data_IF_335053737605
#
_entry.id   IF_335053737605
#
_cell.length_a   1.000
_cell.length_b   1.000
_cell.length_c   1.000
_cell.angle_alpha   90.00
_cell.angle_beta   90.00
_cell.angle_gamma   90.00
#
_symmetry.space_group_name_H-M   'P 1'
#
loop_
_entity.id
_entity.type
_entity.pdbx_description
1 polymer ?
#
# COMPACT_ATOMS: atom_id res chain seq x y z
N UNK A 1 14.58 30.46 6.82
CA UNK A 1 13.65 29.57 6.21
C UNK A 1 13.54 29.61 4.94
N UNK A 2 13.76 28.59 4.20
CA UNK A 2 13.76 28.04 2.29
C UNK A 2 12.29 27.60 2.56
N UNK A 3 10.97 28.20 1.98
CA UNK A 3 10.43 27.73 1.41
C UNK A 3 10.67 27.14 0.05
N UNK A 4 10.32 25.50 -0.02
CA UNK A 4 10.12 24.88 -0.85
C UNK A 4 8.51 24.81 -1.42
N UNK A 5 8.28 25.72 -2.31
CA UNK A 5 7.15 25.70 -3.60
C UNK A 5 7.40 24.51 -3.95
N UNK A 6 6.49 23.50 -4.38
CA UNK A 6 6.61 23.06 -5.57
C UNK A 6 5.85 23.41 -6.45
N UNK A 7 5.98 23.56 -7.76
CA UNK A 7 5.76 24.64 -9.24
C UNK A 7 4.27 24.18 -9.31
N UNK A 8 3.52 23.14 -8.60
CA UNK A 8 2.08 22.65 -8.65
C UNK A 8 1.50 23.74 -8.43
N UNK A 9 1.71 24.48 -6.91
CA UNK A 9 0.41 24.82 -6.52
C UNK A 9 0.83 26.78 -6.77
N UNK A 10 1.69 26.87 -7.42
CA UNK A 10 1.85 28.57 -8.14
C UNK A 10 0.99 28.63 -9.09
N UNK A 11 -0.89 29.07 -8.69
CA UNK A 11 -1.35 29.63 -9.82
C UNK A 11 -1.27 31.01 -10.20
N UNK A 12 -1.99 31.64 -11.13
CA UNK A 12 -1.40 33.09 -11.20
C UNK A 12 -2.21 34.02 -10.58
N UNK A 13 -3.43 33.35 -9.53
CA UNK A 13 -3.77 34.31 -8.50
C UNK A 13 -3.13 34.59 -7.45
N UNK A 14 -2.20 33.52 -7.55
CA UNK A 14 -1.18 33.52 -5.26
C UNK A 14 -0.10 34.26 -6.31
N UNK A 15 0.49 34.19 -7.24
CA UNK A 15 1.67 35.57 -7.98
C UNK A 15 1.41 36.48 -7.78
N UNK A 16 -0.39 36.91 -8.31
CA UNK A 16 -0.75 38.03 -8.73
C UNK A 16 -0.90 38.89 -7.31
N UNK A 17 -1.32 37.58 -6.07
CA UNK A 17 -1.45 38.43 -4.88
C UNK A 17 -0.49 38.79 -4.14
N UNK A 18 0.76 38.40 -4.44
CA UNK A 18 1.64 38.31 -3.72
C UNK A 18 2.52 39.66 -3.95
N UNK A 19 2.47 39.93 -5.74
CA UNK A 19 3.00 41.26 -5.76
C UNK A 19 2.37 42.46 -5.78
N UNK A 20 1.04 42.41 -5.55
CA UNK A 20 0.14 43.36 -4.98
C UNK A 20 0.38 43.47 -3.19
N UNK A 21 0.44 42.61 -2.99
CA UNK A 21 1.16 42.96 -1.06
C UNK A 21 2.52 43.37 -0.99
N UNK A 22 3.47 42.99 -1.73
CA UNK A 22 4.87 43.53 -2.14
C UNK A 22 5.06 44.96 -2.74
N UNK A 23 3.67 45.41 -3.09
CA UNK A 23 3.73 46.54 -3.65
C UNK A 23 3.21 47.79 -2.66
N UNK A 24 2.14 46.72 -2.10
CA UNK A 24 1.64 47.43 -0.52
C UNK A 24 2.73 48.30 0.33
N UNK A 25 3.22 47.31 0.48
CA UNK A 25 4.46 47.42 1.46
C UNK A 25 5.43 48.53 1.17
N UNK A 26 5.59 48.01 -0.37
CA UNK A 26 6.71 49.54 -0.81
C UNK A 26 6.06 50.88 -0.22
N UNK A 27 4.84 50.91 -0.79
CA UNK A 27 4.08 52.04 -0.63
C UNK A 27 4.07 52.71 0.92
N UNK A 28 3.31 51.65 1.73
CA UNK A 28 3.66 51.85 3.25
C UNK A 28 4.90 52.47 3.51
N UNK A 29 5.92 51.54 3.20
CA UNK A 29 7.25 52.40 3.45
C UNK A 29 8.01 53.49 3.01
N UNK A 30 7.59 54.35 1.61
CA UNK A 30 7.42 54.91 1.01
C UNK A 30 6.84 56.12 2.40
N UNK A 31 5.50 55.96 2.20
CA UNK A 31 4.62 56.66 3.24
C UNK A 31 5.24 57.22 4.32
N UNK A 32 5.58 56.12 5.00
CA UNK A 32 6.54 55.75 6.42
C UNK A 32 7.56 56.81 6.35
N UNK A 33 8.13 56.53 5.16
CA UNK A 33 9.36 57.28 5.60
C UNK A 33 9.05 59.16 5.06
N UNK A 34 8.43 59.21 4.63
CA UNK A 34 8.23 60.94 4.02
C UNK A 34 7.36 61.96 5.57
N UNK A 35 6.42 60.69 6.47
CA UNK A 35 5.49 61.67 7.39
C UNK A 35 6.60 60.73 8.72
N UNK A 36 7.65 60.28 8.67
CA UNK A 36 7.94 59.83 9.93
C UNK A 36 8.56 60.70 11.00
N UNK A 37 8.72 61.95 10.79
CA UNK A 37 8.79 63.16 11.76
C UNK A 37 7.40 63.64 12.41
N UNK A 38 6.33 63.62 11.79
CA UNK A 38 4.90 63.51 12.24
C UNK A 38 4.56 63.16 13.53
N UNK A 39 3.84 64.00 14.48
CA UNK A 39 3.53 63.02 16.18
C UNK A 39 2.00 62.37 15.82
N UNK A 40 1.87 60.97 15.98
CA UNK A 40 0.92 60.68 15.88
C UNK A 40 1.36 59.53 14.56
N UNK A 41 1.80 59.72 13.43
CA UNK A 41 2.25 58.70 12.52
C UNK A 41 2.57 57.60 12.27
N UNK A 42 3.42 57.36 13.51
CA UNK A 42 4.22 56.17 13.84
C UNK A 42 2.89 54.92 14.05
N UNK A 43 2.05 55.91 15.09
CA UNK A 43 1.00 54.95 15.74
C UNK A 43 0.05 54.34 14.40
N UNK A 44 0.00 54.78 13.10
CA UNK A 44 -0.68 54.59 12.13
C UNK A 44 -0.04 53.92 11.33
N UNK A 45 1.28 53.96 10.81
CA UNK A 45 2.02 53.25 10.34
C UNK A 45 1.70 51.75 10.61
N UNK A 46 2.19 51.73 12.04
CA UNK A 46 1.74 50.77 12.70
C UNK A 46 0.95 49.59 12.67
N UNK A 47 -0.24 50.45 13.18
CA UNK A 47 -1.17 49.81 12.69
C UNK A 47 -2.27 49.58 10.76
N UNK A 48 -1.54 50.35 9.90
CA UNK A 48 -1.96 49.57 9.33
C UNK A 48 -0.79 48.51 8.08
N UNK A 49 0.22 48.56 8.83
CA UNK A 49 1.58 47.55 8.34
C UNK A 49 1.02 46.11 9.19
N UNK A 50 0.40 46.01 10.59
CA UNK A 50 -0.37 45.18 10.95
C UNK A 50 -1.57 44.66 10.42
N UNK A 51 -2.35 45.60 9.99
CA UNK A 51 -4.02 44.88 9.17
C UNK A 51 -3.26 44.71 7.41
N UNK A 52 -2.47 44.73 7.24
CA UNK A 52 -1.70 44.45 5.51
C UNK A 52 -1.23 43.10 6.19
N UNK A 53 -0.31 42.99 7.09
CA UNK A 53 -0.12 41.84 7.26
C UNK A 53 -0.81 41.02 8.09
N UNK A 54 -2.30 40.70 8.09
CA UNK A 54 -3.26 40.13 8.70
C UNK A 54 -4.32 39.86 7.56
N UNK A 55 -3.98 40.93 6.95
CA UNK A 55 -4.78 40.53 5.43
C UNK A 55 -4.03 39.75 4.71
N UNK A 56 -2.44 39.69 4.13
CA UNK A 56 -1.72 39.27 3.59
C UNK A 56 -2.17 37.42 4.16
N UNK A 57 -1.51 37.08 5.56
CA UNK A 57 -2.24 35.94 6.31
C UNK A 57 -3.06 35.44 6.20
N UNK A 58 -4.40 36.04 6.31
CA UNK A 58 -5.82 35.68 5.77
C UNK A 58 -5.92 34.54 4.62
N UNK A 59 -5.41 35.91 3.16
CA UNK A 59 -5.67 35.54 2.23
C UNK A 59 -4.42 34.17 1.56
N UNK A 60 -3.34 34.45 1.64
CA UNK A 60 -2.63 33.61 1.93
C UNK A 60 -3.45 31.74 2.80
N UNK A 61 -3.72 31.87 3.55
CA UNK A 61 -4.30 30.58 4.10
C UNK A 61 -5.32 30.32 3.21
N UNK A 62 -6.24 31.31 2.83
CA UNK A 62 -7.25 31.00 2.07
C UNK A 62 -6.80 30.19 0.59
N UNK A 63 -5.65 30.81 -0.34
CA UNK A 63 -5.33 30.10 -1.26
C UNK A 63 -4.68 28.99 -1.10
N UNK A 64 -3.37 29.11 0.12
CA UNK A 64 -3.03 27.82 0.12
C UNK A 64 -3.78 26.45 0.90
N UNK A 65 -4.66 26.81 1.52
CA UNK A 65 -5.28 25.61 2.18
C UNK A 65 -6.03 24.69 1.26
N UNK A 66 -5.13 23.63 1.49
CA UNK A 66 -5.76 22.90 0.66
C UNK A 66 -7.35 22.28 0.81
N UNK A 67 -8.07 22.41 -0.53
CA UNK A 67 -9.42 21.97 0.21
C UNK A 67 -9.71 20.78 1.31
N UNK A 68 -10.45 21.16 2.08
CA UNK A 68 -10.39 20.58 3.47
C UNK A 68 -11.57 19.90 2.82
N UNK A 69 -10.66 18.36 3.81
CA UNK A 69 -12.21 17.14 3.05
C UNK A 69 -13.21 17.55 4.53
N UNK A 70 -14.40 17.60 4.30
CA UNK A 70 -15.33 17.59 4.94
C UNK A 70 -15.54 16.58 6.07
N UNK A 71 -15.80 17.13 6.99
CA UNK A 71 -15.45 16.16 8.07
C UNK A 71 -16.38 14.74 7.80
N UNK A 72 -17.91 15.10 7.09
CA UNK A 72 -18.65 14.03 6.96
C UNK A 72 -17.86 13.14 6.14
N UNK A 73 -17.24 13.48 5.33
CA UNK A 73 -16.07 12.32 4.48
C UNK A 73 -15.37 11.18 5.52
N UNK A 74 -14.85 11.61 6.38
CA UNK A 74 -13.93 10.62 7.16
C UNK A 74 -14.96 10.06 8.12
N UNK A 75 -16.74 11.00 9.03
CA UNK A 75 -17.28 10.26 9.91
C UNK A 75 -17.59 9.20 8.86
N UNK A 76 -18.41 9.17 7.64
CA UNK A 76 -18.82 8.25 6.58
C UNK A 76 -18.13 6.77 6.37
N UNK A 77 -16.83 7.31 6.43
CA UNK A 77 -15.90 6.13 6.02
C UNK A 77 -16.17 5.56 7.35
N UNK A 78 -15.38 6.15 8.30
CA UNK A 78 -15.19 5.30 10.30
C UNK A 78 -16.68 4.80 10.25
N UNK A 79 -17.77 4.90 10.23
CA UNK A 79 -18.99 4.64 10.53
C UNK A 79 -19.18 2.71 9.83
N UNK A 80 -18.78 2.63 8.63
CA UNK A 80 -18.58 2.16 7.86
C UNK A 80 -18.07 1.01 7.88
N UNK A 81 -16.71 1.15 8.22
CA UNK A 81 -15.79 0.34 8.85
C UNK A 81 -15.95 -0.06 10.29
N UNK A 82 -16.81 0.67 11.37
CA UNK A 82 -17.52 -0.01 12.40
C UNK A 82 -18.44 -0.74 12.03
N UNK A 83 -19.71 -0.76 11.59
CA UNK A 83 -20.49 -1.68 11.15
C UNK A 83 -19.51 -2.90 10.76
N UNK A 84 -18.70 -2.93 9.56
CA UNK A 84 -17.92 -4.15 8.93
C UNK A 84 -17.27 -4.83 10.39
N UNK A 85 -16.62 -4.35 11.66
CA UNK A 85 -16.14 -5.04 12.82
C UNK A 85 -17.51 -5.44 13.35
N UNK A 86 -18.46 -4.77 13.28
CA UNK A 86 -19.32 -5.64 13.89
C UNK A 86 -20.11 -6.69 13.54
N UNK A 87 -20.06 -6.56 11.78
CA UNK A 87 -20.11 -7.90 10.89
C UNK A 87 -19.81 -9.13 10.93
N UNK A 88 -18.16 -8.36 11.48
CA UNK A 88 -17.20 -9.30 11.16
C UNK A 88 -17.22 -10.60 13.17
N UNK A 89 -17.28 -9.30 13.87
CA UNK A 89 -17.67 -10.03 15.30
C UNK A 89 -18.92 -11.35 15.33
N UNK A 90 -19.82 -10.59 14.84
CA UNK A 90 -20.92 -11.76 14.36
C UNK A 90 -20.75 -12.67 14.03
N UNK A 91 -19.95 -12.75 12.70
CA UNK A 91 -20.16 -13.99 11.38
C UNK A 91 -18.63 -14.84 11.91
N UNK A 92 -18.01 -14.45 11.91
CA UNK A 92 -16.35 -15.16 13.31
C UNK A 92 -16.12 -14.95 14.46
N UNK A 93 -16.83 -14.77 15.54
CA UNK A 93 -17.04 -14.87 17.05
C UNK A 93 -15.45 -15.37 17.66
N UNK A 94 -14.95 -14.87 18.24
CA UNK A 94 -13.76 -15.18 19.12
C UNK A 94 -12.15 -15.11 18.68
N UNK A 95 -12.20 -14.43 17.14
CA UNK A 95 -11.29 -14.05 16.42
C UNK A 95 -10.41 -12.99 16.72
N UNK A 96 -9.44 -13.23 18.17
CA UNK A 96 -8.25 -12.19 19.08
C UNK A 96 -8.18 -11.75 18.14
N UNK A 97 -7.13 -11.94 16.79
CA UNK A 97 -6.19 -11.37 15.86
C UNK A 97 -6.52 -11.35 15.05
N UNK A 98 -6.80 -10.37 14.07
CA UNK A 98 -6.80 -10.60 12.83
C UNK A 98 -6.37 -8.93 11.91
N UNK A 99 -6.22 -9.08 10.64
CA UNK A 99 -5.89 -7.40 9.71
C UNK A 99 -6.68 -7.42 8.54
N UNK A 100 -7.57 -6.31 8.28
CA UNK A 100 -8.21 -5.83 7.88
C UNK A 100 -7.71 -5.39 6.65
N UNK A 101 -7.69 -4.79 5.42
CA UNK A 101 -7.35 -4.25 4.40
C UNK A 101 -8.38 -3.97 3.33
N UNK A 102 -8.41 -2.85 2.84
CA UNK A 102 -8.95 -2.13 1.60
C UNK A 102 -8.48 -1.70 -0.02
N UNK A 103 -8.80 -2.51 -0.73
CA UNK A 103 -8.30 -2.27 -2.14
C UNK A 103 -8.44 -0.45 -2.57
N UNK A 104 -9.41 -0.04 -1.93
CA UNK A 104 -10.18 1.43 -1.86
C UNK A 104 -9.48 2.31 -0.74
N UNK A 105 -8.76 2.59 -0.70
CA UNK A 105 -7.94 3.20 0.77
C UNK A 105 -8.07 4.70 0.93
N UNK A 106 -9.01 5.33 1.46
CA UNK A 106 -8.78 6.28 1.79
C UNK A 106 -7.54 7.33 2.25
N UNK A 107 -6.94 6.51 3.02
CA UNK A 107 -5.67 7.20 3.95
C UNK A 107 -5.09 5.81 3.75
N UNK A 108 -3.53 5.65 3.59
CA UNK A 108 -2.62 4.81 4.66
C UNK A 108 -2.76 4.20 5.95
N UNK A 109 -3.39 4.99 6.80
CA UNK A 109 -4.01 4.85 7.94
C UNK A 109 -5.27 5.14 8.36
N UNK A 110 -6.15 3.95 7.46
CA UNK A 110 -7.70 3.66 7.23
C UNK A 110 -7.88 2.77 8.68
N UNK A 111 -7.18 2.14 9.22
CA UNK A 111 -7.06 0.92 10.14
C UNK A 111 -6.59 1.63 11.54
N UNK A 112 -5.67 2.67 11.64
CA UNK A 112 -5.13 3.04 12.64
C UNK A 112 -6.72 4.46 13.16
N UNK A 113 -7.24 4.69 12.32
CA UNK A 113 -8.26 5.97 12.19
C UNK A 113 -9.68 5.33 12.23
N UNK A 114 -9.52 3.94 12.12
CA UNK A 114 -10.71 3.30 12.45
C UNK A 114 -11.04 2.22 13.64
N UNK A 115 -9.84 2.00 14.04
CA UNK A 115 -9.62 0.85 15.26
C UNK A 115 -9.35 -0.55 15.28
N UNK A 116 -8.88 -0.74 13.77
CA UNK A 116 -8.37 -2.16 13.21
C UNK A 116 -7.18 -2.40 12.94
N UNK A 117 -6.27 -3.65 12.98
CA UNK A 117 -5.23 -3.71 12.07
C UNK A 117 -5.41 -4.25 11.02
N UNK A 118 -3.86 -3.02 10.41
CA UNK A 118 -4.22 -3.01 8.86
C UNK A 118 -2.67 -3.13 8.37
N UNK A 119 -2.49 -3.78 6.81
CA UNK A 119 -1.15 -4.16 6.49
C UNK A 119 -0.60 -2.58 6.02
N UNK A 120 -1.56 -1.46 5.77
CA UNK A 120 -1.46 -0.27 5.61
C UNK A 120 -0.65 0.45 6.36
N UNK A 121 0.30 1.34 6.09
CA UNK A 121 1.02 2.35 7.03
C UNK A 121 1.28 3.52 6.53
N UNK A 122 1.32 4.48 7.17
CA UNK A 122 1.81 5.94 6.68
C UNK A 122 2.47 6.33 8.28
N UNK A 123 3.75 6.29 8.41
CA UNK A 123 4.52 7.06 9.37
C UNK A 123 5.97 7.49 9.01
N UNK A 124 6.24 8.99 9.93
CA UNK A 124 7.71 9.17 9.42
C UNK A 124 9.01 8.28 9.95
N UNK A 125 8.19 7.83 11.22
CA UNK A 125 9.15 6.75 12.07
C UNK A 125 9.02 5.55 11.27
N UNK A 126 8.51 5.18 10.33
CA UNK A 126 8.32 3.14 10.01
C UNK A 126 9.66 3.02 9.94
N UNK A 127 9.68 1.58 9.91
CA UNK A 127 10.50 0.56 9.67
C UNK A 127 11.38 0.50 8.34
N UNK A 128 12.42 0.95 7.97
CA UNK A 128 12.59 0.57 6.22
C UNK A 128 12.82 -0.89 5.73
N UNK A 129 13.43 -1.56 6.87
CA UNK A 129 13.04 -2.94 6.84
C UNK A 129 11.63 -3.66 6.27
N UNK A 130 10.44 -3.13 6.94
CA UNK A 130 9.10 -3.70 6.60
C UNK A 130 9.38 -3.02 5.24
N UNK A 131 9.28 -2.32 4.66
CA UNK A 131 9.52 -1.93 3.32
C UNK A 131 10.12 -2.33 2.72
N UNK A 132 11.13 -3.04 2.86
CA UNK A 132 12.16 -4.12 1.83
C UNK A 132 11.08 -4.97 1.54
N UNK A 133 10.44 -5.38 2.82
CA UNK A 133 9.80 -6.93 2.90
C UNK A 133 8.71 -7.06 1.68
N UNK A 134 8.23 -5.83 1.75
CA UNK A 134 7.04 -5.75 1.13
C UNK A 134 7.05 -5.32 -0.29
N UNK A 135 8.01 -4.78 -0.97
CA UNK A 135 9.02 -4.63 -1.91
C UNK A 135 9.26 -5.75 -2.52
N UNK A 136 9.90 -6.99 -1.95
CA UNK A 136 10.20 -8.08 -1.96
C UNK A 136 8.86 -9.43 -2.43
N UNK A 137 7.72 -8.79 -1.92
CA UNK A 137 6.51 -9.48 -1.74
C UNK A 137 5.44 -8.59 -3.17
N UNK A 138 6.23 -7.80 -3.62
CA UNK A 138 5.57 -6.96 -4.56
C UNK A 138 4.24 -6.09 -4.37
N UNK A 139 4.35 -5.74 -2.83
CA UNK A 139 3.40 -4.55 -2.68
C UNK A 139 4.00 -3.45 -2.49
N UNK A 140 2.85 -2.21 -2.56
CA UNK A 140 3.30 -0.43 -2.68
C UNK A 140 4.06 -0.45 -1.54
N UNK A 141 5.02 0.82 -1.89
CA UNK A 141 5.50 1.70 -0.67
C UNK A 141 6.52 2.62 -1.15
N UNK A 142 6.79 3.64 0.11
CA UNK A 142 7.47 4.54 -0.25
C UNK A 142 8.43 4.77 1.27
N UNK A 143 9.17 5.53 0.66
CA UNK A 143 10.17 6.21 1.87
C UNK A 143 9.18 6.06 3.52
N UNK A 144 8.21 6.75 3.73
CA UNK A 144 7.42 6.85 4.67
C UNK A 144 6.14 6.10 4.79
N UNK A 145 6.08 5.58 3.54
CA UNK A 145 4.71 4.48 3.95
C UNK A 145 4.81 3.00 3.22
N UNK A 146 4.20 1.70 3.71
CA UNK A 146 3.86 0.68 3.27
C UNK A 146 2.31 0.51 2.95
N UNK A 147 1.85 -0.48 2.30
CA UNK A 147 0.52 -0.48 1.91
C UNK A 147 0.37 -1.96 1.31
N UNK A 148 -1.20 -2.17 1.15
CA UNK A 148 -1.52 -3.70 0.53
C UNK A 148 -1.67 -4.10 -0.39
N UNK A 149 -1.55 -2.52 -1.40
CA UNK A 149 -1.99 -2.81 -2.92
C UNK A 149 -0.57 -3.72 -3.32
N UNK A 150 -0.66 -4.43 -4.29
CA UNK A 150 -0.14 -5.14 -4.77
C UNK A 150 0.22 -6.90 -4.45
N UNK A 151 -0.22 -6.64 -2.82
CA UNK A 151 -0.37 -7.83 -2.44
C UNK A 151 -0.87 -9.21 -3.28
N UNK A 152 -0.45 -10.39 -3.21
CA UNK A 152 -0.99 -11.37 -3.85
C UNK A 152 -1.35 -12.66 -2.70
N UNK A 153 -2.14 -13.61 -2.85
CA UNK A 153 -2.90 -14.77 -1.70
C UNK A 153 -1.87 -15.15 -1.30
N UNK A 154 -0.50 -15.67 -1.23
CA UNK A 154 0.27 -15.61 -0.35
C UNK A 154 1.05 -14.88 0.50
N UNK A 155 1.66 -13.82 -0.06
CA UNK A 155 1.90 -12.61 0.76
C UNK A 155 0.56 -12.29 2.01
N UNK A 156 -0.36 -12.08 1.11
CA UNK A 156 -2.08 -12.04 2.08
C UNK A 156 -1.82 -13.20 3.33
N UNK A 157 -1.35 -14.26 3.22
CA UNK A 157 -1.49 -15.54 3.79
C UNK A 157 -0.54 -15.10 5.14
N UNK A 158 0.69 -15.19 4.72
CA UNK A 158 2.41 -14.93 5.29
C UNK A 158 2.20 -13.67 6.18
N UNK A 159 1.42 -12.51 6.10
CA UNK A 159 1.31 -11.32 6.65
C UNK A 159 0.06 -11.32 7.36
N UNK A 160 -0.79 -12.37 7.30
CA UNK A 160 -2.22 -12.55 8.38
C UNK A 160 -2.91 -11.70 8.13
N UNK A 161 -3.68 -11.19 6.86
CA UNK A 161 -4.68 -11.26 6.28
C UNK A 161 -5.60 -11.76 6.47
N UNK A 162 -6.96 -11.62 7.40
CA UNK A 162 -7.71 -11.94 7.38
C UNK A 162 -8.76 -11.88 6.68
N UNK A 163 -9.75 -10.29 6.69
CA UNK A 163 -10.76 -9.94 6.01
C UNK A 163 -10.06 -8.98 4.71
N UNK A 164 -10.51 -8.50 3.70
CA UNK A 164 -10.58 -8.12 2.73
C UNK A 164 -11.84 -7.17 2.04
N UNK A 165 -11.84 -5.92 2.01
CA UNK A 165 -12.58 -4.97 1.46
C UNK A 165 -12.68 -4.90 0.29
N UNK A 166 -13.68 -4.98 -0.61
CA UNK A 166 -13.26 -4.68 -2.19
C UNK A 166 -14.55 -4.27 -2.42
N UNK A 167 -14.55 -3.21 -3.38
CA UNK A 167 -15.34 -2.39 -4.51
C UNK A 167 -16.09 -3.08 -5.58
N UNK A 168 -15.34 -4.33 -5.84
CA UNK A 168 -16.31 -5.24 -6.82
C UNK A 168 -16.50 -6.66 -5.89
N UNK A 169 -17.31 -7.58 -7.08
CA UNK A 169 -17.80 -8.77 -6.62
C UNK A 169 -16.85 -9.69 -6.68
N UNK A 170 -15.86 -10.15 -5.93
CA UNK A 170 -14.93 -11.50 -6.31
C UNK A 170 -16.01 -13.11 -6.80
N UNK A 171 -15.80 -13.44 -7.99
CA UNK A 171 -16.71 -14.44 -8.07
C UNK A 171 -15.68 -15.70 -8.34
N UNK A 172 -15.00 -16.06 -7.57
CA UNK A 172 -14.21 -17.17 -7.39
C UNK A 172 -14.31 -17.11 -5.49
N UNK A 173 -14.99 -18.26 -5.18
CA UNK A 173 -14.79 -18.83 -3.84
C UNK A 173 -13.88 -19.15 -3.32
N UNK A 174 -12.44 -19.58 -4.18
CA UNK A 174 -11.20 -19.87 -3.54
C UNK A 174 -10.69 -19.52 -2.33
N UNK A 175 -10.38 -18.36 -3.12
CA UNK A 175 -9.52 -17.40 -2.13
C UNK A 175 -10.37 -16.76 -0.53
N UNK A 176 -11.66 -16.49 -1.39
CA UNK A 176 -12.34 -15.48 -0.66
C UNK A 176 -13.52 -15.84 -0.44
N UNK A 177 -14.19 -15.73 1.24
CA UNK A 177 -15.65 -16.20 1.40
C UNK A 177 -16.08 -15.06 1.52
N UNK A 178 -17.28 -14.27 0.71
CA UNK A 178 -18.43 -13.31 0.89
C UNK A 178 -18.48 -13.80 2.59
N UNK A 179 -18.29 -12.81 3.69
CA UNK A 179 -19.40 -12.38 4.73
C UNK A 179 -20.50 -11.50 4.92
N UNK A 180 -20.32 -10.59 4.03
CA UNK A 180 -21.21 -9.40 4.11
C UNK A 180 -21.01 -8.45 2.63
N UNK A 181 -21.49 -7.40 2.87
CA UNK A 181 -21.45 -6.17 2.32
C UNK A 181 -22.47 -5.15 2.87
N UNK A 182 -21.63 -3.65 2.90
CA UNK A 182 -22.21 -2.62 2.97
C UNK A 182 -22.27 -1.31 1.69
N UNK A 183 -22.68 -0.49 1.58
CA UNK A 183 -22.66 0.70 0.65
C UNK A 183 -21.81 0.56 -0.48
N UNK A 184 -20.63 0.71 0.12
CA UNK A 184 -19.63 1.10 -0.21
C UNK A 184 -18.45 -0.42 -0.37
N UNK A 185 -18.66 -1.63 -0.30
CA UNK A 185 -17.81 -2.34 0.16
C UNK A 185 -18.71 -4.01 -0.25
N UNK A 186 -18.32 -4.96 -0.93
CA UNK A 186 -18.49 -6.13 -0.37
C UNK A 186 -17.20 -6.79 0.50
N UNK A 187 -17.59 -7.67 1.41
CA UNK A 187 -16.34 -7.95 2.72
C UNK A 187 -15.62 -9.22 2.69
N UNK A 188 -14.89 -9.72 2.43
CA UNK A 188 -14.47 -11.39 2.38
C UNK A 188 -13.72 -11.50 3.62
N UNK A 189 -13.56 -12.91 4.01
CA UNK A 189 -12.51 -13.21 4.59
C UNK A 189 -11.65 -14.45 3.89
N UNK A 190 -10.42 -14.01 3.59
CA UNK A 190 -9.17 -14.64 3.42
C UNK A 190 -9.18 -16.12 3.83
N UNK A 191 -9.34 -17.02 2.72
CA UNK A 191 -9.94 -18.62 3.61
C UNK A 191 -8.62 -19.22 4.00
N UNK A 192 -7.12 -18.47 3.58
CA UNK A 192 -5.59 -19.29 3.89
C UNK A 192 -4.52 -18.26 4.89
N UNK A 193 -5.52 -17.14 5.80
CA UNK A 193 -4.83 -16.26 6.80
C UNK A 193 -3.80 -17.65 7.47
N UNK A 194 -2.61 -17.56 7.81
CA UNK A 194 -1.87 -17.91 8.56
C UNK A 194 -1.57 -16.85 9.88
N UNK A 195 -2.17 -16.00 10.02
CA UNK A 195 -2.94 -15.07 11.44
C UNK A 195 -1.81 -14.74 11.41
N UNK A 196 -1.12 -14.16 12.92
CA UNK A 196 0.49 -13.61 13.06
C UNK A 196 1.47 -13.95 13.01
N UNK A 197 1.26 -15.65 12.86
CA UNK A 197 2.60 -15.95 12.53
C UNK A 197 2.70 -18.21 12.50
N UNK A 198 3.82 -18.16 11.77
CA UNK A 198 4.16 -19.40 11.38
C UNK A 198 5.41 -20.19 11.84
N UNK A 199 5.68 -21.27 11.94
CA UNK A 199 6.88 -22.01 11.94
C UNK A 199 7.91 -22.28 10.79
N UNK A 200 8.84 -21.77 11.10
CA UNK A 200 9.75 -22.51 10.11
C UNK A 200 10.77 -23.25 10.75
N UNK A 201 11.40 -23.98 9.57
CA UNK A 201 12.64 -24.78 10.23
C UNK A 201 13.67 -23.97 10.15
N UNK A 202 15.52 -24.32 11.06
CA UNK A 202 16.41 -23.60 11.13
C UNK A 202 17.02 -23.30 9.57
N UNK A 203 16.52 -24.09 8.95
CA UNK A 203 16.98 -24.29 7.19
C UNK A 203 15.67 -23.32 6.50
N UNK A 204 14.94 -23.42 6.59
CA UNK A 204 14.09 -22.77 5.47
C UNK A 204 13.81 -21.54 6.47
N UNK A 205 14.02 -21.10 7.54
CA UNK A 205 14.74 -19.94 7.96
C UNK A 205 15.66 -18.94 7.75
N UNK A 206 16.62 -19.63 7.70
CA UNK A 206 17.58 -19.13 6.91
C UNK A 206 18.11 -19.09 5.71
N UNK A 207 16.92 -19.52 4.57
CA UNK A 207 16.87 -19.69 2.93
C UNK A 207 15.93 -18.16 2.51
N UNK A 208 14.35 -18.63 3.86
CA UNK A 208 13.38 -16.99 3.55
C UNK A 208 14.75 -16.00 3.74
N UNK A 209 15.78 -16.06 4.74
CA UNK A 209 16.30 -14.61 5.10
C UNK A 209 16.99 -14.02 3.80
N UNK A 210 17.91 -14.83 3.47
CA UNK A 210 18.72 -14.84 2.43
C UNK A 210 18.09 -14.14 1.34
N UNK A 211 16.91 -14.99 1.05
CA UNK A 211 16.08 -14.30 -0.36
C UNK A 211 15.75 -13.46 -0.38
N UNK A 212 15.05 -13.03 1.13
CA UNK A 212 14.50 -11.57 1.84
C UNK A 212 15.46 -10.51 1.36
N UNK A 213 16.31 -11.07 1.66
CA UNK A 213 17.75 -9.22 2.21
C UNK A 213 18.47 -9.47 0.71
N UNK A 214 18.53 -10.60 0.18
CA UNK A 214 19.92 -10.39 -0.91
C UNK A 214 19.35 -10.44 -2.41
N UNK A 215 18.23 -10.95 -2.66
CA UNK A 215 17.52 -11.19 -4.05
C UNK A 215 17.03 -9.96 -4.59
N UNK A 216 17.73 -9.73 -6.20
CA UNK A 216 17.16 -8.43 -6.53
C UNK A 216 16.09 -8.94 -7.76
N UNK A 217 15.73 -10.82 -7.40
CA UNK A 217 14.66 -11.07 -8.63
C UNK A 217 13.16 -10.25 -8.50
N UNK A 218 12.54 -10.75 -9.83
CA UNK A 218 11.45 -10.00 -9.48
C UNK A 218 10.57 -10.40 -8.27
N UNK A 219 9.31 -10.14 -8.07
CA UNK A 219 8.23 -10.33 -6.38
C UNK A 219 7.82 -11.55 -6.85
N UNK A 220 7.30 -12.53 -8.25
CA UNK A 220 6.86 -13.67 -8.51
C UNK A 220 8.50 -14.26 -8.22
N UNK A 221 9.36 -14.15 -8.79
CA UNK A 221 10.69 -15.02 -8.76
C UNK A 221 10.74 -14.89 -7.12
N UNK A 222 11.02 -14.09 -6.68
CA UNK A 222 11.24 -14.45 -4.83
C UNK A 222 10.03 -15.32 -4.30
N UNK A 223 8.73 -15.06 -4.59
CA UNK A 223 7.39 -15.46 -4.14
C UNK A 223 8.06 -17.28 -4.36
N UNK A 224 8.04 -17.39 -5.66
CA UNK A 224 8.34 -18.64 -6.08
C UNK A 224 9.72 -19.69 -5.38
N UNK A 225 10.70 -18.71 -5.01
CA UNK A 225 12.08 -19.41 -4.11
C UNK A 225 11.02 -19.75 -2.73
N UNK A 226 10.94 -18.74 -2.63
CA UNK A 226 10.18 -18.98 -0.89
C UNK A 226 9.33 -20.16 -1.02
N UNK A 227 8.46 -20.20 -1.44
CA UNK A 227 7.94 -21.77 -1.74
C UNK A 227 8.53 -22.84 -1.93
N UNK A 228 9.59 -22.86 -2.78
CA UNK A 228 10.59 -23.93 -3.47
C UNK A 228 11.20 -24.34 -1.57
N UNK A 229 11.47 -23.29 -1.17
CA UNK A 229 12.23 -23.73 0.23
C UNK A 229 11.38 -24.57 1.34
N UNK A 230 10.07 -24.74 1.12
CA UNK A 230 9.02 -25.15 1.55
C UNK A 230 8.35 -27.16 1.29
N UNK A 231 10.08 -27.20 0.04
CA UNK A 231 9.40 -28.43 -0.26
C UNK A 231 8.91 -28.44 -1.60
N UNK A 232 8.43 -27.49 -1.63
CA UNK A 232 6.98 -27.48 -3.16
C UNK A 232 7.91 -27.04 -4.22
N UNK A 233 8.41 -27.73 -5.27
CA UNK A 233 9.43 -28.01 -6.37
C UNK A 233 8.24 -27.13 -7.87
N UNK A 234 7.37 -27.03 -7.69
CA UNK A 234 6.01 -26.22 -8.71
C UNK A 234 6.41 -25.17 -8.36
N UNK A 235 6.20 -24.31 -9.44
CA UNK A 235 6.19 -22.49 -9.23
C UNK A 235 4.98 -22.07 -9.09
N UNK A 236 4.76 -21.63 -8.00
CA UNK A 236 3.49 -20.79 -7.68
C UNK A 236 3.26 -20.06 -8.81
N UNK A 237 3.90 -19.02 -9.20
CA UNK A 237 3.50 -17.86 -10.21
C UNK A 237 3.94 -18.49 -11.52
N UNK A 238 3.28 -18.65 -12.56
CA UNK A 238 3.89 -19.08 -13.73
C UNK A 238 3.44 -17.91 -15.19
N UNK A 239 4.44 -17.13 -15.35
CA UNK A 239 4.26 -16.74 -16.91
C UNK A 239 3.29 -17.43 -18.18
N UNK A 240 2.47 -16.19 -18.08
CA UNK A 240 1.54 -16.96 -19.52
C UNK A 240 1.58 -15.73 -20.70
N UNK A 241 3.00 -15.61 -21.10
CA UNK A 241 3.36 -15.08 -22.35
C UNK A 241 3.00 -15.40 -23.39
N UNK A 242 2.47 -17.16 -23.30
CA UNK A 242 1.89 -17.56 -24.61
C UNK A 242 0.48 -17.46 -25.01
N UNK A 243 -0.31 -16.70 -23.92
CA UNK A 243 -1.88 -16.27 -23.89
C UNK A 243 -1.45 -14.92 -24.15
N UNK A 244 -0.76 -14.28 -24.62
CA UNK A 244 -0.86 -12.99 -25.22
C UNK A 244 -1.31 -12.97 -26.37
N UNK A 245 -2.41 -12.41 -26.99
CA UNK A 245 -2.62 -12.75 -28.49
C UNK A 245 -2.76 -11.18 -29.63
N UNK A 246 -2.73 -10.40 -28.79
CA UNK A 246 -2.11 -8.89 -29.04
C UNK A 246 -0.93 -8.42 -28.33
N UNK A 247 -0.03 -7.48 -29.17
CA UNK A 247 1.11 -6.41 -27.92
C UNK A 247 0.81 -5.38 -28.85
N UNK A 248 0.58 -3.90 -28.38
CA UNK A 248 0.51 -2.90 -28.94
C UNK A 248 1.90 -2.49 -27.88
N UNK A 249 2.05 -0.55 -28.43
CA UNK A 249 3.11 0.06 -27.52
C UNK A 249 2.42 0.12 -26.13
N UNK A 250 0.87 0.44 -26.29
CA UNK A 250 0.29 1.00 -24.97
C UNK A 250 -0.97 0.06 -24.80
N UNK A 251 -1.06 -1.09 -24.96
CA UNK A 251 -1.78 -2.17 -24.74
C UNK A 251 -1.20 -3.60 -25.16
N UNK A 252 -1.95 -4.59 -24.38
CA UNK A 252 -1.97 -6.07 -24.57
C UNK A 252 -3.03 -6.58 -24.44
N UNK A 253 -3.68 -7.82 -25.44
CA UNK A 253 -4.77 -8.48 -25.39
C UNK A 253 -4.21 -10.06 -24.69
N UNK A 254 -4.82 -10.39 -24.02
CA UNK A 254 -4.66 -12.14 -23.47
C UNK A 254 -5.80 -12.98 -23.75
N UNK A 255 -5.95 -14.17 -24.12
CA UNK A 255 -7.02 -15.08 -24.33
C UNK A 255 -6.51 -16.06 -23.21
N UNK A 256 -7.55 -16.09 -22.37
CA UNK A 256 -7.58 -17.19 -21.30
C UNK A 256 -7.50 -18.59 -21.26
N UNK A 257 -6.24 -19.34 -21.38
CA UNK A 257 -6.82 -20.91 -21.76
C UNK A 257 -6.64 -21.98 -20.28
N UNK A 258 -6.29 -21.50 -19.32
CA UNK A 258 -7.04 -22.08 -17.71
C UNK A 258 -7.37 -20.79 -17.15
N UNK A 259 -8.62 -21.48 -16.38
CA UNK A 259 -9.34 -20.87 -14.94
C UNK A 259 -7.45 -20.27 -14.27
N UNK A 260 -8.37 -19.28 -13.30
CA UNK A 260 -7.10 -18.83 -11.66
C UNK A 260 -7.46 -16.81 -12.28
N UNK A 261 -6.59 -16.98 -10.88
CA UNK A 261 -6.17 -15.67 -10.91
C UNK A 261 -4.37 -15.40 -11.43
N UNK A 262 -4.98 -13.74 -11.96
CA UNK A 262 -3.98 -13.58 -13.17
C UNK A 262 -3.17 -12.33 -12.43
N UNK A 263 -1.94 -12.04 -12.29
CA UNK A 263 -1.43 -10.76 -11.97
C UNK A 263 -0.53 -10.46 -12.91
N UNK A 264 0.00 -9.27 -12.92
CA UNK A 264 0.90 -8.57 -13.52
C UNK A 264 2.07 -7.71 -13.20
N UNK A 265 3.27 -7.93 -13.73
CA UNK A 265 4.65 -6.88 -13.37
C UNK A 265 4.20 -5.72 -14.32
N UNK A 266 3.98 -4.85 -14.07
CA UNK A 266 3.85 -3.85 -14.70
C UNK A 266 5.02 -2.70 -14.46
N UNK A 267 6.02 -2.21 -15.62
CA UNK A 267 7.33 -1.47 -16.11
C UNK A 267 6.49 -0.49 -16.85
N UNK A 268 5.96 0.58 -16.00
CA UNK A 268 6.02 2.10 -16.81
C UNK A 268 6.55 3.43 -16.47
N UNK A 269 6.89 3.71 -17.25
CA UNK A 269 7.63 5.37 -17.03
C UNK A 269 6.89 6.14 -17.29
N UNK A 270 6.38 7.36 -16.77
CA UNK A 270 6.07 7.81 -15.48
C UNK A 270 4.64 7.97 -15.17
N UNK A 271 3.95 7.71 -14.13
CA UNK A 271 2.49 8.28 -14.01
C UNK A 271 1.52 8.29 -14.51
N UNK A 272 1.04 7.12 -15.34
CA UNK A 272 0.10 6.68 -16.16
C UNK A 272 -1.07 5.76 -15.59
N UNK A 273 -2.29 6.17 -16.01
CA UNK A 273 -3.76 5.19 -15.59
C UNK A 273 -3.35 3.93 -16.70
N UNK A 274 -4.09 2.74 -15.73
CA UNK A 274 -3.91 1.47 -16.06
C UNK A 274 -5.37 0.80 -16.25
N UNK A 275 -5.86 0.34 -17.49
CA UNK A 275 -7.19 -0.21 -17.54
C UNK A 275 -6.95 -1.54 -17.50
N UNK A 276 -8.37 -1.84 -17.60
CA UNK A 276 -8.32 -3.78 -17.83
C UNK A 276 -10.48 -3.53 -18.52
N UNK A 277 -10.17 -4.04 -19.72
CA UNK A 277 -11.34 -3.98 -20.34
C UNK A 277 -11.42 -5.40 -20.57
N UNK A 278 -12.72 -6.23 -19.93
CA UNK A 278 -13.17 -7.58 -20.32
C UNK A 278 -14.69 -7.51 -20.11
N UNK A 279 -15.04 -8.25 -20.52
CA UNK A 279 -16.85 -8.69 -20.95
C UNK A 279 -17.10 -7.65 -20.91
N UNK A 280 -16.77 -6.25 -21.78
CA UNK A 280 -17.46 -5.22 -22.07
C UNK A 280 -17.60 -4.03 -20.93
N UNK A 281 -17.18 -4.10 -19.97
CA UNK A 281 -16.70 -3.65 -19.02
C UNK A 281 -15.10 -3.05 -18.69
N UNK A 282 -14.88 -1.65 -18.35
CA UNK A 282 -13.37 -1.20 -18.23
C UNK A 282 -13.72 -0.43 -17.08
N UNK A 283 -12.23 -0.89 -16.21
CA UNK A 283 -12.02 -0.54 -14.89
C UNK A 283 -10.73 -0.42 -14.56
N UNK A 284 -10.42 1.21 -13.95
CA UNK A 284 -9.26 1.54 -13.64
C UNK A 284 -8.52 0.47 -12.74
N UNK A 285 -7.18 0.31 -12.82
CA UNK A 285 -6.44 -1.17 -12.19
C UNK A 285 -5.78 -0.36 -11.27
N UNK A 286 -5.45 1.11 -11.01
CA UNK A 286 -4.81 1.88 -10.16
C UNK A 286 -3.63 2.79 -10.57
N UNK A 287 -3.12 4.04 -10.09
CA UNK A 287 -2.32 4.51 -10.33
C UNK A 287 -0.85 3.96 -10.02
N UNK A 288 0.06 3.62 -11.41
CA UNK A 288 1.15 3.23 -10.91
C UNK A 288 2.42 3.65 -10.61
N UNK A 289 2.28 4.75 -9.72
CA UNK A 289 3.12 5.25 -9.22
C UNK A 289 4.04 4.92 -8.44
N UNK A 290 3.99 3.33 -7.50
CA UNK A 290 4.35 2.61 -6.87
C UNK A 290 5.71 1.42 -7.26
N UNK A 291 5.85 1.47 -7.91
CA UNK A 291 6.01 -0.03 -8.89
C UNK A 291 5.12 -1.64 -7.80
N UNK A 292 4.61 -1.77 -7.66
CA UNK A 292 3.71 -2.82 -6.99
C UNK A 292 2.63 -3.77 -8.47
N UNK A 293 2.99 -5.21 -7.66
CA UNK A 293 2.43 -5.71 -8.35
C UNK A 293 0.70 -6.03 -8.74
N UNK A 294 0.47 -5.81 -10.35
CA UNK A 294 -1.11 -5.68 -10.21
C UNK A 294 -1.79 -6.88 -10.17
N UNK A 295 -3.36 -6.61 -9.33
CA UNK A 295 -4.12 -8.07 -9.78
C UNK A 295 -5.32 -7.10 -10.74
N UNK A 296 -5.17 -8.65 -11.59
CA UNK A 296 -6.13 -8.00 -12.69
C UNK A 296 -7.07 -9.26 -12.79
N UNK A 297 -7.15 -9.93 -11.51
CA UNK A 297 -8.60 -10.35 -10.83
C UNK A 297 -8.36 -12.15 -11.56
N UNK A 298 -9.51 -12.63 -11.08
CA UNK A 298 -10.44 -13.98 -11.47
C UNK A 298 -10.57 -13.99 -12.94
N UNK A 299 -9.95 -15.05 -13.97
CA UNK A 299 -10.49 -15.39 -15.37
C UNK A 299 -11.09 -17.02 -15.52
N UNK A 300 -12.07 -17.04 -15.98
CA UNK A 300 -12.19 -18.16 -17.17
C UNK A 300 -11.71 -19.03 -17.90
N UNK A 301 -11.60 -20.11 -18.29
CA UNK A 301 -10.83 -20.32 -19.66
C UNK A 301 -11.97 -19.97 -20.45
N UNK A 302 -11.13 -19.54 -21.81
CA UNK A 302 -12.04 -18.97 -22.82
C UNK A 302 -12.20 -16.89 -22.62
N UNK A 303 -12.17 -16.88 -21.52
CA UNK A 303 -12.25 -15.05 -21.29
C UNK A 303 -11.19 -14.50 -22.05
N UNK A 304 -11.48 -12.93 -22.29
CA UNK A 304 -10.15 -12.53 -22.94
C UNK A 304 -10.20 -11.16 -22.19
N UNK A 305 -9.36 -10.47 -22.22
CA UNK A 305 -9.07 -9.32 -21.11
C UNK A 305 -8.00 -8.17 -22.08
N UNK A 306 -7.96 -6.93 -22.26
CA UNK A 306 -7.20 -6.20 -22.60
C UNK A 306 -6.51 -5.36 -21.59
N UNK A 307 -5.50 -4.69 -21.05
CA UNK A 307 -4.58 -4.05 -20.54
C UNK A 307 -4.23 -2.80 -21.49
N UNK A 308 -4.56 -1.69 -21.21
CA UNK A 308 -3.89 -0.69 -21.57
C UNK A 308 -3.74 0.68 -20.63
N UNK A 309 -2.12 1.47 -21.06
CA UNK A 309 -1.89 2.80 -20.05
C UNK A 309 -2.46 3.68 -20.98
N UNK A 310 -3.17 4.66 -20.14
CA UNK A 310 -3.38 5.95 -20.64
C UNK A 310 -2.52 7.02 -20.03
N UNK A 311 -1.60 7.60 -21.36
CA UNK A 311 -0.96 8.40 -20.58
C UNK A 311 -1.88 9.82 -20.29
N UNK A 312 -1.12 9.75 -18.82
CA UNK A 312 -1.88 11.59 -18.25
C UNK A 312 -1.06 12.48 -19.06
N UNK A 313 -1.70 12.78 -19.87
CA UNK A 313 -1.43 14.16 -20.90
C UNK A 313 -0.44 15.09 -19.99
N UNK A 314 0.68 15.34 -20.11
CA UNK A 314 1.51 16.30 -18.86
C UNK A 314 0.92 17.41 -19.43
N UNK A 315 0.00 18.07 -17.84
CA UNK A 315 0.11 19.22 -18.00
C UNK A 315 0.96 20.26 -18.92
N UNK A 316 -0.03 21.23 -19.88
CA UNK A 316 0.84 22.00 -20.40
C UNK A 316 2.22 22.75 -19.83
N UNK A 317 2.09 22.73 -18.85
CA UNK A 317 3.05 23.52 -17.60
C UNK A 317 4.36 22.68 -17.64
N UNK A 318 4.32 21.36 -17.08
CA UNK A 318 5.22 20.46 -17.62
C UNK A 318 6.25 20.70 -18.58
N UNK A 319 6.29 21.38 -19.73
CA UNK A 319 6.81 21.23 -21.06
C UNK A 319 7.54 22.65 -20.65
N UNK A 320 7.90 23.43 -19.70
CA UNK A 320 9.40 24.44 -19.89
C UNK A 320 10.34 23.59 -19.09
N UNK A 321 10.87 22.40 -18.98
CA UNK A 321 12.46 21.52 -18.67
C UNK A 321 12.40 21.63 -19.99
N UNK A 322 12.94 22.02 -21.30
CA UNK A 322 13.50 21.57 -22.28
C UNK A 322 15.37 21.29 -21.64
N UNK A 323 16.10 20.08 -21.68
CA UNK A 323 17.37 20.65 -22.15
C UNK A 323 17.50 18.56 -21.77
N UNK A 324 16.76 17.44 -22.16
CA UNK A 324 16.88 16.00 -22.83
C UNK A 324 16.21 15.79 -23.98
N UNK A 325 17.06 15.38 -25.23
CA UNK A 325 16.13 14.80 -25.91
C UNK A 325 15.21 13.91 -25.79
N UNK A 326 14.01 14.30 -25.45
CA UNK A 326 13.17 12.73 -25.56
C UNK A 326 13.24 12.54 -27.29
N UNK A 327 13.77 11.33 -27.39
CA UNK A 327 13.54 10.51 -28.44
C UNK A 327 11.90 10.59 -28.95
N UNK A 328 11.47 10.74 -29.82
CA UNK A 328 10.44 10.73 -30.41
C UNK A 328 10.04 8.64 -30.50
N UNK A 329 9.47 8.14 -29.40
CA UNK A 329 8.99 6.80 -29.26
C UNK A 329 8.20 6.41 -28.25
N UNK A 330 6.90 6.36 -28.89
CA UNK A 330 5.62 6.24 -27.48
C UNK A 330 6.33 4.97 -26.79
N UNK A 331 5.28 5.47 -25.32
CA UNK A 331 6.34 4.77 -23.89
C UNK A 331 5.62 3.79 -24.30
N UNK A 332 6.47 2.92 -24.46
CA UNK A 332 6.00 1.17 -24.10
C UNK A 332 5.81 0.83 -22.83
N UNK A 333 4.41 0.34 -22.75
CA UNK A 333 4.32 -0.47 -21.29
C UNK A 333 4.50 -1.79 -21.45
N UNK A 334 5.56 -2.14 -20.18
CA UNK A 334 6.37 -3.31 -20.00
C UNK A 334 5.48 -3.90 -19.01
N UNK A 335 4.69 -5.15 -19.75
CA UNK A 335 3.78 -5.77 -18.72
C UNK A 335 4.22 -7.41 -18.72
N UNK A 336 4.30 -7.84 -18.43
CA UNK A 336 3.73 -9.36 -18.22
C UNK A 336 3.35 -9.94 -17.20
N UNK A 337 2.16 -10.88 -17.59
CA UNK A 337 1.17 -11.79 -16.77
C UNK A 337 1.50 -12.86 -16.41
N UNK A 338 1.30 -13.12 -15.17
CA UNK A 338 1.52 -14.38 -14.04
C UNK A 338 0.51 -15.04 -13.90
N UNK A 339 0.37 -16.30 -13.70
CA UNK A 339 -1.11 -16.89 -13.06
C UNK A 339 -0.68 -17.56 -11.91
N UNK A 340 -1.06 -17.30 -10.96
CA UNK A 340 -1.01 -18.54 -9.97
C UNK A 340 -1.70 -19.53 -10.05
N UNK A 341 -0.86 -20.18 -9.81
CA UNK A 341 -1.33 -22.11 -9.69
C UNK A 341 -1.63 -22.83 -8.22
N UNK A 342 -3.05 -22.61 -8.68
CA UNK A 342 -4.12 -23.47 -7.39
C UNK A 342 -3.70 -24.75 -6.48
N UNK A 343 -3.16 -25.77 -7.41
CA UNK A 343 -3.01 -26.28 -6.51
C UNK A 343 -1.20 -26.57 -5.66
N UNK A 344 -0.76 -25.59 -6.37
CA UNK A 344 1.14 -25.08 -5.83
C UNK A 344 0.56 -24.51 -4.17
N UNK A 345 -0.69 -23.61 -4.38
CA UNK A 345 -1.10 -22.87 -3.38
C UNK A 345 -1.74 -23.40 -2.32
N UNK A 346 -2.69 -24.38 -2.76
CA UNK A 346 -3.07 -25.38 -1.87
C UNK A 346 -2.10 -25.83 -0.80
N UNK A 347 -0.86 -26.72 -2.00
CA UNK A 347 0.52 -27.43 -1.07
C UNK A 347 0.97 -26.36 -0.20
N UNK A 348 1.28 -25.59 -0.38
CA UNK A 348 1.92 -24.51 0.34
C UNK A 348 1.21 -24.33 1.36
N UNK A 349 0.25 -23.72 1.25
CA UNK A 349 -0.76 -23.39 2.49
C UNK A 349 -1.40 -24.77 3.45
N UNK A 350 -1.43 -26.03 2.95
CA UNK A 350 -1.33 -27.01 3.79
C UNK A 350 -0.10 -27.10 4.86
N UNK A 351 1.09 -26.74 4.08
CA UNK A 351 2.32 -27.02 5.31
C UNK A 351 2.39 -26.00 5.97
N UNK A 352 1.92 -24.48 5.82
CA UNK A 352 2.14 -23.68 6.35
C UNK A 352 1.41 -23.27 7.47
N UNK A 353 0.24 -24.14 7.41
CA UNK A 353 -1.16 -24.08 8.35
C UNK A 353 -0.91 -24.77 9.05
N UNK A 354 -0.37 -26.18 9.08
CA UNK A 354 -0.25 -26.94 9.59
C UNK A 354 0.73 -26.86 11.28
N UNK A 355 2.20 -25.26 10.56
CA UNK A 355 2.63 -24.88 11.25
C UNK A 355 2.35 -23.75 11.78
N UNK A 356 1.18 -22.50 11.73
CA UNK A 356 1.05 -21.61 12.32
C UNK A 356 0.59 -21.51 13.79
N UNK A 357 0.74 -19.95 14.09
CA UNK A 357 1.00 -19.48 15.48
C UNK A 357 -0.64 -19.98 16.14
N UNK A 358 -1.20 -20.19 17.34
CA UNK A 358 -2.84 -20.03 17.18
C UNK A 358 -2.84 -19.12 18.71
N UNK A 359 -3.26 -17.98 18.17
CA UNK A 359 -3.60 -17.06 19.30
C UNK A 359 -4.54 -17.72 20.22
N UNK A 360 -4.18 -17.40 21.64
CA UNK A 360 -5.04 -17.87 22.80
C UNK A 360 -5.23 -16.61 23.28
N UNK A 361 -4.95 -15.76 23.77
CA UNK A 361 -5.70 -14.35 23.81
C UNK A 361 -4.21 -13.12 23.42
N UNK A 362 -5.06 -11.81 23.65
CA UNK A 362 -4.57 -10.59 23.07
C UNK A 362 -5.05 -9.89 23.87
N UNK A 363 -4.36 -8.73 24.16
CA UNK A 363 -4.64 -7.42 24.97
C UNK A 363 -3.57 -6.18 23.84
N UNK A 364 -3.38 -5.11 24.45
CA UNK A 364 -3.46 -4.17 23.37
C UNK A 364 -1.71 -4.26 22.78
N UNK A 365 -1.01 -4.62 24.00
CA UNK A 365 0.03 -4.81 24.12
C UNK A 365 0.89 -6.43 24.22
N UNK A 366 -0.22 -6.95 24.29
CA UNK A 366 0.62 -8.87 24.79
C UNK A 366 -0.05 -9.37 23.77
N UNK A 367 0.36 -10.85 23.10
CA UNK A 367 -0.03 -11.37 22.24
C UNK A 367 0.39 -12.65 22.92
N UNK A 368 0.02 -13.99 23.27
CA UNK A 368 0.13 -15.47 23.95
C UNK A 368 -0.50 -16.07 22.53
N UNK A 369 -0.41 -17.44 22.77
CA UNK A 369 -0.71 -18.65 21.79
C UNK A 369 0.59 -19.39 22.19
N UNK A 370 -0.19 -20.81 21.40
CA UNK A 370 1.26 -22.06 20.52
C UNK A 370 1.13 -21.94 19.60
N UNK A 371 2.58 -22.92 19.22
CA UNK A 371 3.09 -23.81 18.22
C UNK A 371 3.49 -25.25 18.53
N UNK A 372 3.44 -26.00 17.20
CA UNK A 372 3.88 -27.08 17.19
C UNK A 372 5.15 -27.20 16.72
N UNK A 373 6.30 -27.24 16.94
CA UNK A 373 7.76 -27.55 16.87
C UNK A 373 7.86 -29.32 16.67
N UNK A 374 8.29 -29.73 15.79
CA UNK A 374 8.75 -30.97 15.53
C UNK A 374 10.13 -31.11 15.63
N UNK A 375 10.98 -30.32 15.62
CA UNK A 375 12.65 -29.65 15.27
C UNK A 375 12.96 -28.55 15.71
N UNK A 376 14.23 -28.07 15.98
CA UNK A 376 14.65 -26.56 15.72
C UNK A 376 14.39 -25.72 14.57
N UNK A 377 13.70 -23.82 14.98
CA UNK A 377 13.59 -23.26 14.25
C UNK A 377 13.04 -22.42 15.09
N UNK A 378 12.27 -21.62 13.97
CA UNK A 378 11.39 -20.43 14.33
C UNK A 378 10.08 -19.76 14.35
N UNK A 379 9.01 -19.20 15.31
CA UNK A 379 7.91 -18.61 14.78
C UNK A 379 8.49 -17.41 14.24
N UNK A 380 8.22 -17.22 12.93
CA UNK A 380 8.31 -16.28 12.03
C UNK A 380 6.66 -15.15 12.36
N UNK A 381 6.70 -14.29 12.54
CA UNK A 381 5.67 -13.04 13.07
C UNK A 381 5.70 -11.88 11.84
N UNK A 382 4.97 -11.62 11.17
CA UNK A 382 4.39 -10.82 10.39
C UNK A 382 4.02 -9.38 11.38
N UNK A 383 4.99 -9.10 12.41
CA UNK A 383 4.91 -8.05 13.42
C UNK A 383 6.46 -7.75 13.51
N UNK A 384 6.38 -6.17 12.81
CA UNK A 384 7.61 -5.47 12.54
C UNK A 384 8.03 -5.89 14.00
N UNK A 385 9.37 -5.71 14.17
CA UNK A 385 10.16 -6.16 15.33
C UNK A 385 10.43 -4.48 15.75
N UNK A 386 10.08 -4.48 17.09
CA UNK A 386 10.79 -2.51 17.63
C UNK A 386 11.30 -3.07 18.78
N UNK A 387 12.24 -1.91 19.36
CA UNK A 387 12.38 -1.66 20.54
C UNK A 387 11.53 -1.78 21.99
N UNK A 388 12.01 -3.07 22.61
CA UNK A 388 10.91 -2.66 23.56
C UNK A 388 10.54 -3.72 23.82
N UNK A 389 10.18 -5.19 22.82
CA UNK A 389 9.65 -6.21 22.86
C UNK A 389 10.44 -7.11 23.57
N UNK A 390 9.77 -7.86 24.41
CA UNK A 390 10.04 -9.16 25.64
C UNK A 390 9.47 -10.15 24.98
N UNK A 391 10.02 -11.01 24.91
CA UNK A 391 9.42 -12.76 24.49
C UNK A 391 9.69 -13.61 25.25
N UNK A 392 8.52 -14.30 25.70
CA UNK A 392 9.16 -15.56 26.88
C UNK A 392 8.36 -16.70 25.84
N UNK A 393 9.04 -17.46 26.06
CA UNK A 393 8.76 -19.29 25.68
C UNK A 393 8.89 -20.14 26.56
N UNK A 394 7.38 -20.63 26.33
CA UNK A 394 7.51 -21.99 27.99
C UNK A 394 7.53 -21.41 29.53
N UNK A 395 7.00 -20.10 29.64
CA UNK A 395 7.59 -19.16 30.55
C UNK A 395 8.77 -18.57 31.37
N UNK A 396 9.72 -18.43 30.02
CA UNK A 396 11.07 -18.39 29.95
C UNK A 396 11.43 -16.94 29.10
N UNK A 397 11.96 -16.48 29.30
CA UNK A 397 12.14 -15.03 29.22
C UNK A 397 13.53 -15.33 27.71
N UNK A 398 13.19 -15.12 26.69
CA UNK A 398 14.12 -15.54 25.58
C UNK A 398 14.62 -13.94 24.43
N UNK A 399 15.37 -14.28 23.77
CA UNK A 399 15.82 -13.02 22.69
C UNK A 399 15.14 -13.82 21.23
N UNK A 400 14.79 -12.66 20.88
CA UNK A 400 14.12 -12.81 19.46
C UNK A 400 15.52 -12.56 18.24
N UNK A 401 15.36 -13.27 16.93
CA UNK A 401 15.93 -12.83 15.96
C UNK A 401 15.48 -11.87 14.75
N UNK A 402 15.57 -11.67 14.13
CA UNK A 402 15.11 -11.05 13.10
C UNK A 402 14.85 -11.44 11.17
N UNK A 403 13.73 -11.78 10.93
CA UNK A 403 13.09 -12.46 9.47
C UNK A 403 13.43 -10.79 8.38
N UNK A 404 14.54 -11.40 7.75
CA UNK A 404 14.62 -10.13 6.90
C UNK A 404 15.16 -8.24 7.51
N UNK A 405 15.83 -8.50 8.70
CA UNK A 405 16.11 -7.34 9.42
C UNK A 405 14.91 -6.72 9.65
N UNK A 406 13.86 -7.00 9.56
CA UNK A 406 12.36 -6.23 10.00
C UNK A 406 11.24 -7.37 10.75
N UNK A 407 11.16 -8.29 10.42
CA UNK A 407 9.87 -9.37 11.23
C UNK A 407 10.47 -9.82 12.09
N UNK A 408 9.64 -10.00 13.28
CA UNK A 408 9.88 -10.44 14.56
C UNK A 408 10.22 -12.49 14.78
N UNK A 409 11.48 -12.89 15.13
CA UNK A 409 11.29 -14.56 14.65
C UNK A 409 12.08 -14.96 16.27
N UNK A 410 11.07 -15.43 16.95
CA UNK A 410 11.61 -16.43 18.23
C UNK A 410 12.17 -17.54 17.76
N UNK A 411 13.19 -17.58 18.41
CA UNK A 411 13.34 -19.52 18.41
C UNK A 411 13.23 -20.55 19.53
N UNK A 412 12.95 -21.01 18.33
CA UNK A 412 12.21 -22.84 19.40
C UNK A 412 13.47 -23.93 19.36
N UNK A 413 13.69 -24.14 20.11
CA UNK A 413 13.66 -25.97 20.30
C UNK A 413 12.69 -27.34 20.31
N UNK A 414 12.66 -28.11 19.14
CA UNK A 414 11.77 -29.06 19.07
C UNK A 414 12.77 -30.39 20.10
#
# INVERSE_FOLDING_TARGET
CGFFVTTDGLTVEVMASAWIFLAGYLLLSIVFAIFYQKKGWKKIANWAILLLVCTEAVLNMAYTSVEPVGRNYYLGRQREYESIVAMIEETDPGQSFYRMDNLDQMTKNDGALSGFSSLSVFSSTTNSHIRWIYDKLGMGGSKVTYHYKGATPFAESILGLRYLLMDVEEPDTFLYTKIGETEDFYVYRQNYSLGPGFFLTEKEFDRWNTILTESNSSAFAIQNALVRELGVEQSLFKVVDKEITEQKEDSFTVDVQEDGYLYALVYTEPEGKIFLSSKGEERELQKVSDEYLLRLGYFEKGDSFTVRSEDTALSEDTALKEDTALKEGGKKIWIRPYRMQKEVFEDVMDILSARKFTVESRTADTISGSVTAEENGYICFSIPAEQGFQVWVDGEKTDYALLADGLMAVPLTG
#
